data_IF_122636637677
#
_entry.id   IF_122636637677
#
_cell.length_a   1.000
_cell.length_b   1.000
_cell.length_c   1.000
_cell.angle_alpha   90.00
_cell.angle_beta   90.00
_cell.angle_gamma   90.00
#
_symmetry.space_group_name_H-M   'P 1'
#
loop_
_entity.id
_entity.type
_entity.pdbx_description
1 polymer ?
#
# COMPACT_ATOMS: atom_id res chain seq x y z
N UNK A 1 13.79 -6.48 8.93
CA UNK A 1 12.28 -7.45 8.76
C UNK A 1 10.94 -6.44 9.63
N UNK A 2 9.27 -6.93 9.54
CA UNK A 2 8.14 -6.05 9.86
C UNK A 2 7.46 -7.27 10.91
N UNK A 3 6.33 -7.20 11.36
CA UNK A 3 6.21 -8.01 12.41
C UNK A 3 4.90 -7.79 12.44
N UNK A 4 3.55 -8.22 12.20
CA UNK A 4 2.04 -8.09 12.11
C UNK A 4 1.81 -7.89 13.45
N UNK A 5 0.31 -7.92 13.52
CA UNK A 5 -0.38 -7.97 14.80
C UNK A 5 -0.33 -9.19 15.39
N UNK A 6 -0.43 -10.41 14.32
CA UNK A 6 -0.66 -11.62 14.19
C UNK A 6 0.80 -12.40 14.23
N UNK A 7 1.89 -11.89 14.37
CA UNK A 7 3.12 -12.40 14.93
C UNK A 7 4.12 -12.55 13.89
N UNK A 8 3.19 -12.94 13.01
CA UNK A 8 3.99 -13.23 11.48
C UNK A 8 4.65 -12.59 11.08
N UNK A 9 6.33 -12.44 10.62
CA UNK A 9 7.18 -11.94 10.13
C UNK A 9 7.80 -11.84 8.67
N UNK A 10 7.85 -11.07 8.76
CA UNK A 10 7.65 -10.47 6.82
C UNK A 10 8.91 -9.45 6.16
N UNK A 11 9.62 -9.65 4.86
CA UNK A 11 10.40 -8.74 4.85
C UNK A 11 9.09 -7.11 4.42
N UNK A 12 10.02 -5.66 4.68
CA UNK A 12 8.95 -4.93 4.69
C UNK A 12 8.84 -4.58 3.17
N UNK A 13 9.18 -4.38 2.67
CA UNK A 13 8.77 -4.08 0.77
C UNK A 13 7.78 -5.16 0.46
N UNK A 14 7.95 -6.68 0.96
CA UNK A 14 6.94 -7.48 0.51
C UNK A 14 5.52 -7.26 1.56
N UNK A 15 5.33 -6.75 2.31
CA UNK A 15 4.21 -6.75 3.05
C UNK A 15 3.86 -5.50 2.78
N UNK A 16 4.25 -4.54 2.25
CA UNK A 16 3.90 -3.59 1.60
C UNK A 16 2.99 -3.52 0.23
N UNK A 17 3.98 -3.96 -0.37
CA UNK A 17 3.20 -4.81 -1.93
C UNK A 17 2.41 -5.90 -1.90
N UNK A 18 2.33 -6.80 -0.96
CA UNK A 18 1.03 -7.62 -0.09
C UNK A 18 -0.22 -6.39 0.16
N UNK A 19 -0.12 -5.63 1.08
CA UNK A 19 -1.22 -5.22 1.71
C UNK A 19 -1.94 -3.98 0.20
N UNK A 20 -1.20 -3.63 -0.91
CA UNK A 20 -2.15 -2.79 -1.79
C UNK A 20 -3.35 -4.22 -2.88
N UNK A 21 -2.85 -5.15 -2.67
CA UNK A 21 -3.68 -6.02 -3.04
C UNK A 21 -4.51 -6.73 -1.72
N UNK A 22 -4.41 -7.07 -0.79
CA UNK A 22 -4.92 -7.55 0.49
C UNK A 22 -4.83 -7.00 1.46
N UNK A 23 -5.43 -6.67 2.12
CA UNK A 23 -5.50 -5.98 3.99
C UNK A 23 -5.24 -7.39 5.25
N UNK A 24 -4.85 -8.76 4.40
CA UNK A 24 -4.75 -10.05 5.16
C UNK A 24 -3.57 -10.46 5.57
N UNK A 25 -3.43 -11.06 6.67
CA UNK A 25 -1.73 -11.84 6.80
C UNK A 25 -1.75 -12.80 5.85
N UNK A 26 -0.56 -12.72 4.69
CA UNK A 26 -0.55 -13.63 3.95
C UNK A 26 -0.79 -15.45 4.63
N UNK A 27 -0.51 -15.50 5.71
CA UNK A 27 0.38 -17.11 6.57
C UNK A 27 -1.34 -16.88 7.55
N UNK A 28 -1.76 -16.49 8.41
CA UNK A 28 -2.77 -16.60 8.81
C UNK A 28 -4.35 -16.24 8.81
N UNK A 29 -4.49 -15.56 7.31
CA UNK A 29 -5.07 -14.36 6.72
C UNK A 29 -6.19 -13.49 8.00
N UNK A 30 -5.27 -13.64 9.12
CA UNK A 30 -6.19 -12.29 10.27
C UNK A 30 -5.51 -10.79 9.36
N UNK A 31 -7.09 -9.80 9.93
CA UNK A 31 -6.61 -8.38 9.51
C UNK A 31 -5.52 -7.96 10.09
N UNK A 32 -4.82 -7.03 9.06
CA UNK A 32 -4.00 -6.48 9.45
C UNK A 32 -3.68 -4.87 9.67
N UNK A 33 -3.86 -5.02 11.35
CA UNK A 33 -3.85 -3.79 12.12
C UNK A 33 -2.87 -2.79 12.09
N UNK A 34 -1.52 -3.57 12.74
CA UNK A 34 -0.26 -3.03 13.29
C UNK A 34 0.74 -3.88 12.25
N UNK A 35 2.05 -3.06 12.18
CA UNK A 35 3.49 -3.58 11.39
C UNK A 35 3.93 -2.48 11.77
N UNK A 36 5.04 -3.57 12.96
CA UNK A 36 5.82 -2.97 13.18
C UNK A 36 7.24 -3.27 13.04
N UNK A 37 8.57 -2.56 13.30
CA UNK A 37 9.68 -2.89 12.92
C UNK A 37 10.27 -3.98 14.00
N UNK A 38 11.05 -4.81 13.44
CA UNK A 38 12.02 -5.61 14.66
C UNK A 38 13.42 -5.24 14.09
N UNK A 39 13.85 -4.75 14.92
CA UNK A 39 15.65 -4.58 14.58
C UNK A 39 16.23 -5.31 14.92
N UNK A 40 16.21 -5.66 16.37
CA UNK A 40 16.92 -7.23 16.94
C UNK A 40 16.95 -8.35 15.79
N UNK A 41 15.05 -8.68 14.88
CA UNK A 41 15.66 -9.63 14.19
C UNK A 41 16.18 -9.47 12.73
N UNK A 42 16.31 -7.60 12.50
CA UNK A 42 17.75 -7.09 11.27
C UNK A 42 19.02 -7.46 11.91
N UNK A 43 19.26 -7.45 12.97
CA UNK A 43 20.58 -7.45 13.58
C UNK A 43 20.98 -9.10 13.71
N UNK A 44 19.99 -9.65 14.15
CA UNK A 44 19.81 -11.21 14.26
C UNK A 44 20.57 -11.96 12.78
N UNK A 45 19.52 -11.74 11.84
CA UNK A 45 20.04 -12.03 10.24
C UNK A 45 21.14 -11.41 9.64
N UNK A 46 21.69 -10.36 10.05
CA UNK A 46 22.85 -10.02 9.47
C UNK A 46 23.96 -10.70 10.18
N UNK A 47 23.87 -10.86 11.76
CA UNK A 47 25.01 -11.79 12.59
C UNK A 47 25.17 -13.31 11.28
N UNK A 48 23.85 -13.70 11.53
CA UNK A 48 23.68 -15.24 10.41
C UNK A 48 24.22 -15.16 9.19
N UNK A 49 24.10 -13.78 8.56
CA UNK A 49 25.11 -13.36 7.39
C UNK A 49 26.35 -13.91 7.63
N UNK A 50 26.62 -12.97 8.28
CA UNK A 50 28.42 -12.43 8.57
C UNK A 50 29.01 -14.56 8.56
N UNK A 51 28.21 -15.59 9.65
CA UNK A 51 28.76 -16.68 10.19
C UNK A 51 28.69 -17.07 8.95
N UNK A 52 27.64 -17.41 7.53
CA UNK A 52 27.58 -18.13 6.26
C UNK A 52 28.45 -17.52 5.27
N UNK A 53 29.22 -16.46 5.52
CA UNK A 53 30.33 -15.78 5.03
C UNK A 53 30.07 -15.16 4.09
N UNK A 54 31.28 -14.41 3.23
CA UNK A 54 30.90 -13.38 2.41
C UNK A 54 30.52 -13.51 1.12
N UNK A 55 30.25 -14.92 0.65
CA UNK A 55 29.38 -14.93 -0.32
C UNK A 55 27.38 -14.59 -0.21
N UNK A 56 27.25 -14.86 1.00
CA UNK A 56 26.00 -14.64 1.43
C UNK A 56 25.81 -13.52 1.81
N UNK A 57 26.77 -12.66 2.46
CA UNK A 57 26.83 -11.25 2.88
C UNK A 57 26.61 -10.74 1.69
N UNK A 58 27.33 -10.79 0.75
CA UNK A 58 27.71 -10.12 -0.32
C UNK A 58 26.10 -10.15 -1.14
N UNK A 59 25.26 -11.29 -1.55
CA UNK A 59 23.91 -11.52 -2.08
C UNK A 59 22.79 -10.93 -1.39
N UNK A 60 22.68 -10.75 -0.18
CA UNK A 60 22.54 -10.07 0.94
C UNK A 60 22.14 -8.58 0.47
N UNK A 61 23.66 -7.99 0.43
CA UNK A 61 23.69 -6.82 0.32
C UNK A 61 23.24 -6.17 -0.57
N UNK A 62 23.20 -6.81 -1.66
CA UNK A 62 23.19 -6.48 -3.36
C UNK A 62 21.43 -6.76 -3.67
N UNK A 63 20.91 -7.95 -2.73
CA UNK A 63 19.24 -7.79 -2.56
C UNK A 63 18.67 -6.63 -1.78
N UNK A 64 19.35 -6.09 -0.87
CA UNK A 64 18.90 -4.98 0.02
C UNK A 64 19.11 -4.10 -1.19
N UNK A 65 19.77 -3.33 -1.45
CA UNK A 65 20.48 -2.38 -2.82
C UNK A 65 19.70 -2.22 -3.47
N UNK A 66 19.24 -3.47 -4.32
CA UNK A 66 18.05 -3.53 -5.40
C UNK A 66 16.51 -3.22 -5.01
N UNK A 67 16.22 -3.35 -3.28
CA UNK A 67 14.94 -3.12 -3.08
C UNK A 67 14.81 -1.66 -2.93
N UNK A 68 16.35 -0.75 -2.31
CA UNK A 68 15.97 0.42 -2.28
C UNK A 68 16.10 1.23 -3.46
N UNK A 69 16.79 0.48 -4.58
CA UNK A 69 16.39 1.25 -5.93
C UNK A 69 14.91 0.93 -6.40
N UNK A 70 14.80 -0.23 -6.16
CA UNK A 70 13.12 0.27 -7.09
C UNK A 70 12.07 0.67 -5.75
N UNK A 71 12.11 1.19 -4.09
CA UNK A 71 11.68 2.17 -3.65
C UNK A 71 11.90 3.54 -4.15
N UNK A 72 12.94 3.96 -4.90
CA UNK A 72 13.22 5.35 -4.94
C UNK A 72 12.06 5.22 -6.33
N UNK A 73 12.50 4.34 -7.59
CA UNK A 73 11.62 4.47 -8.54
C UNK A 73 9.96 4.24 -8.23
N UNK A 74 9.68 3.89 -7.41
CA UNK A 74 8.23 3.76 -7.19
C UNK A 74 7.63 5.22 -6.49
N UNK A 75 8.93 6.05 -5.88
CA UNK A 75 8.07 7.57 -4.90
C UNK A 75 8.49 8.73 -5.96
N UNK A 76 9.22 8.17 -7.64
CA UNK A 76 9.22 9.03 -8.49
C UNK A 76 8.34 8.63 -9.64
N UNK A 77 7.24 8.57 -9.38
CA UNK A 77 6.01 7.82 -10.42
C UNK A 77 5.24 9.13 -10.85
N UNK A 78 5.63 9.42 -12.00
CA UNK A 78 4.40 11.26 -12.19
C UNK A 78 3.04 11.23 -12.11
N UNK A 79 2.96 9.37 -12.83
CA UNK A 79 1.44 9.19 -12.53
C UNK A 79 0.88 9.21 -11.40
N UNK A 80 1.95 8.78 -10.25
CA UNK A 80 0.88 8.83 -8.72
C UNK A 80 0.53 10.85 -8.61
N UNK A 81 1.69 11.55 -8.58
CA UNK A 81 1.18 12.87 -8.56
C UNK A 81 0.02 13.05 -8.99
N UNK A 82 -0.44 13.05 -10.72
CA UNK A 82 -1.18 13.27 -11.09
C UNK A 82 -2.81 12.62 -10.84
N UNK A 83 -2.13 11.69 -10.64
CA UNK A 83 -3.33 10.73 -9.77
C UNK A 83 -3.91 11.41 -8.56
N UNK A 84 -3.20 11.46 -7.73
CA UNK A 84 -3.48 12.47 -6.32
C UNK A 84 -3.96 13.80 -6.22
N UNK A 85 -3.39 14.46 -7.42
CA UNK A 85 -4.19 15.70 -7.61
C UNK A 85 -5.64 15.80 -8.29
N UNK A 86 -5.66 14.57 -9.19
CA UNK A 86 -7.17 14.16 -9.69
C UNK A 86 -8.02 13.82 -8.39
N UNK A 87 -7.69 13.21 -7.41
CA UNK A 87 -8.36 12.97 -6.27
C UNK A 87 -8.98 13.99 -5.84
N UNK A 88 -7.49 15.22 -4.99
CA UNK A 88 -7.97 16.19 -4.40
C UNK A 88 -8.23 17.50 -5.17
N UNK A 89 -8.28 17.24 -6.56
CA UNK A 89 -9.61 18.30 -7.07
C UNK A 89 -10.85 18.12 -7.16
N UNK A 90 -11.17 16.78 -7.30
CA UNK A 90 -12.64 16.24 -7.34
C UNK A 90 -12.65 16.22 -5.60
N UNK A 91 -12.33 15.91 -4.43
CA UNK A 91 -12.87 16.72 -2.94
C UNK A 91 -12.68 17.64 -3.21
N UNK A 92 -12.18 18.60 -3.51
CA UNK A 92 -12.18 20.17 -3.99
C UNK A 92 -13.31 20.55 -4.32
N UNK A 93 -14.05 19.93 -5.35
CA UNK A 93 -15.01 20.33 -5.74
C UNK A 93 -16.63 19.71 -5.12
N UNK A 94 -16.74 18.78 -4.81
CA UNK A 94 -17.36 18.12 -3.57
C UNK A 94 -17.41 18.76 -2.10
N UNK A 95 -16.36 19.61 -2.42
CA UNK A 95 -16.40 20.38 -0.74
C UNK A 95 -16.77 21.82 -1.09
N UNK A 96 -16.98 22.28 -2.56
CA UNK A 96 -17.45 23.47 -2.66
C UNK A 96 -19.01 23.38 -2.81
N UNK A 97 -19.10 22.11 -3.22
CA UNK A 97 -20.83 21.71 -3.27
C UNK A 97 -21.63 21.42 -1.90
N UNK A 98 -20.84 21.35 -1.17
CA UNK A 98 -21.34 20.84 0.07
C UNK A 98 -21.18 22.57 1.15
N UNK A 99 -20.33 23.65 0.30
CA UNK A 99 -20.45 25.21 1.39
C UNK A 99 -21.05 26.09 0.65
N UNK A 100 -21.74 25.51 -0.38
CA UNK A 100 -22.68 26.43 -1.10
C UNK A 100 -24.49 26.15 -0.94
N UNK A 101 -24.70 26.50 0.35
CA UNK A 101 -26.26 26.59 0.65
C UNK A 101 -26.86 27.77 0.61
N UNK A 102 -27.35 28.41 -0.56
CA UNK A 102 -28.27 29.08 -0.57
C UNK A 102 -29.51 28.81 -1.17
N UNK A 103 -30.64 28.59 -0.32
CA UNK A 103 -31.98 28.25 -1.05
C UNK A 103 -32.07 28.78 -2.38
N UNK A 104 -31.68 27.65 -3.01
CA UNK A 104 -32.09 27.60 -4.85
C UNK A 104 -32.80 25.98 -5.12
N UNK A 105 -34.17 26.23 -5.33
CA UNK A 105 -35.02 25.41 -5.37
C UNK A 105 -33.96 24.67 -7.25
N UNK A 106 -33.48 24.10 -7.14
CA UNK A 106 -33.11 23.21 -8.20
C UNK A 106 -33.71 21.79 -8.48
N UNK A 107 -34.94 21.44 -9.02
CA UNK A 107 -35.58 20.60 -9.75
C UNK A 107 -35.01 19.23 -9.08
N UNK A 108 -35.80 18.35 -8.45
CA UNK A 108 -35.78 16.36 -8.45
C UNK A 108 -35.41 16.09 -9.60
N UNK A 109 -34.48 16.24 -10.79
CA UNK A 109 -34.51 14.77 -11.83
C UNK A 109 -33.28 14.41 -11.68
N UNK A 110 -33.47 12.59 -11.45
CA UNK A 110 -32.96 12.13 -11.70
C UNK A 110 -31.09 11.64 -11.85
N UNK A 111 -30.58 11.39 -10.03
CA UNK A 111 -29.55 11.17 -10.36
C UNK A 111 -29.67 9.45 -11.43
N UNK A 112 -28.67 9.10 -11.99
CA UNK A 112 -28.81 7.82 -12.98
C UNK A 112 -28.25 6.62 -11.96
N UNK A 113 -29.31 5.80 -12.60
CA UNK A 113 -29.02 4.66 -11.53
C UNK A 113 -27.38 3.95 -11.97
N UNK A 114 -27.27 3.63 -10.72
CA UNK A 114 -25.84 2.69 -10.94
C UNK A 114 -26.03 1.74 -12.54
N UNK A 115 -25.01 1.47 -12.76
CA UNK A 115 -25.20 -0.18 -14.21
C UNK A 115 -25.03 -1.14 -13.25
N UNK A 116 -26.52 -2.02 -13.39
CA UNK A 116 -26.67 -3.23 -12.79
C UNK A 116 -26.09 -4.39 -13.97
N UNK A 117 -25.57 -5.46 -13.21
CA UNK A 117 -24.98 -6.37 -13.89
C UNK A 117 -23.40 -6.58 -14.54
N UNK A 118 -22.97 -7.26 -13.90
CA UNK A 118 -21.91 -8.17 -14.16
C UNK A 118 -22.65 -9.11 -14.35
N UNK A 119 -23.29 -9.89 -15.25
CA UNK A 119 -23.90 -11.01 -15.61
C UNK A 119 -22.56 -11.89 -16.07
N UNK A 120 -22.61 -12.74 -14.49
CA UNK A 120 -22.01 -14.14 -14.71
C UNK A 120 -22.58 -14.77 -15.71
N UNK A 121 -21.99 -15.43 -16.62
CA UNK A 121 -22.29 -16.65 -17.62
C UNK A 121 -21.11 -17.38 -18.45
N UNK A 122 -20.96 -18.11 -18.08
CA UNK A 122 -20.15 -19.72 -19.03
C UNK A 122 -18.85 -19.23 -19.00
#
# INVERSE_FOLDING_TARGET
PVLLNCSHSFCRRCIRKWKVRQNLCPICREYITTLTENDTLEGFISSIAELLGEDFMQERQEALNDRQAAEESDNEDPYVEMFMDMVNNWARFMNNFLDNDPDTDIITEGLPAPPSSIDSDA
#
